data_IF_128103172018
#
_entry.id   IF_128103172018
#
_cell.length_a   1.000
_cell.length_b   1.000
_cell.length_c   1.000
_cell.angle_alpha   90.00
_cell.angle_beta   90.00
_cell.angle_gamma   90.00
#
_symmetry.space_group_name_H-M   'P 1'
#
loop_
_entity.id
_entity.type
_entity.pdbx_description
1 polymer ?
#
# COMPACT_ATOMS: atom_id res chain seq x y z
N UNK A 1 3.63 32.56 10.68
CA UNK A 1 4.86 31.88 10.89
C UNK A 1 5.60 31.03 10.01
N UNK A 2 4.32 30.11 9.75
CA UNK A 2 4.30 28.91 8.94
C UNK A 2 4.47 29.34 7.55
N UNK A 3 4.20 30.70 6.59
CA UNK A 3 4.31 30.86 5.67
C UNK A 3 5.13 31.47 5.29
N UNK A 4 6.14 32.20 6.43
CA UNK A 4 7.44 32.28 5.82
C UNK A 4 8.45 31.36 6.15
N UNK A 5 8.04 30.09 6.82
CA UNK A 5 9.26 28.87 6.67
C UNK A 5 9.21 28.44 5.33
N UNK A 6 8.04 28.76 4.58
CA UNK A 6 7.59 27.86 2.93
C UNK A 6 8.71 28.87 1.80
N UNK A 7 9.13 29.99 2.58
CA UNK A 7 9.66 31.03 1.52
C UNK A 7 10.89 30.91 1.72
N UNK A 8 11.32 30.54 3.12
CA UNK A 8 13.13 30.54 3.31
C UNK A 8 13.23 29.21 2.82
N UNK A 9 12.43 27.80 2.84
CA UNK A 9 12.83 26.70 2.50
C UNK A 9 13.31 27.29 0.81
N UNK A 10 12.55 27.89 0.08
CA UNK A 10 12.37 27.56 -1.00
C UNK A 10 13.32 28.86 -1.32
N UNK A 11 13.83 29.23 -1.06
CA UNK A 11 14.63 30.83 -1.67
C UNK A 11 16.15 30.31 -1.26
N UNK A 12 16.76 29.29 0.41
CA UNK A 12 17.58 28.34 0.53
C UNK A 12 18.18 27.79 -0.71
N UNK A 13 17.03 27.02 -1.10
CA UNK A 13 17.08 26.00 -2.29
C UNK A 13 17.78 26.84 -3.69
N UNK A 14 17.63 28.04 -3.86
CA UNK A 14 17.59 29.04 -5.34
C UNK A 14 19.26 29.40 -5.07
N UNK A 15 19.98 29.56 -3.63
CA UNK A 15 21.13 29.98 -3.69
C UNK A 15 22.22 29.26 -3.20
N UNK A 16 21.78 27.70 -3.21
CA UNK A 16 23.13 26.67 -2.75
C UNK A 16 24.39 26.93 -4.11
N UNK A 17 25.39 26.64 -4.18
CA UNK A 17 26.43 26.89 -5.27
C UNK A 17 26.37 25.14 -6.16
N UNK A 18 26.01 25.53 -7.09
CA UNK A 18 26.20 24.12 -8.38
C UNK A 18 26.74 22.73 -7.97
N UNK A 19 28.14 23.10 -6.99
CA UNK A 19 28.56 21.52 -6.26
C UNK A 19 27.68 21.04 -5.38
N UNK A 20 26.89 21.86 -4.49
CA UNK A 20 26.12 21.48 -3.34
C UNK A 20 25.00 20.66 -4.09
N UNK A 21 24.19 20.91 -5.02
CA UNK A 21 23.03 20.40 -6.10
C UNK A 21 22.88 19.11 -5.70
N UNK A 22 22.05 18.50 -4.74
CA UNK A 22 20.99 17.52 -4.61
C UNK A 22 20.05 17.41 -6.15
N UNK A 23 20.60 16.19 -6.81
CA UNK A 23 19.18 15.36 -7.35
C UNK A 23 17.91 15.71 -6.77
N UNK A 24 17.03 16.98 -6.89
CA UNK A 24 15.07 16.56 -6.89
C UNK A 24 15.00 15.41 -8.09
N UNK A 25 14.06 14.89 -7.77
CA UNK A 25 13.35 13.73 -8.65
C UNK A 25 11.94 13.77 -8.48
N UNK A 26 11.23 13.11 -9.05
CA UNK A 26 9.35 12.25 -9.22
C UNK A 26 9.03 11.91 -10.22
N UNK A 27 8.40 10.48 -9.84
CA UNK A 27 7.95 9.80 -11.08
C UNK A 27 6.90 9.36 -10.50
N UNK A 28 6.40 8.10 -11.34
CA UNK A 28 5.11 7.17 -11.01
C UNK A 28 5.93 6.06 -10.45
N UNK A 29 5.58 4.93 -9.78
CA UNK A 29 5.41 3.72 -9.78
C UNK A 29 4.64 2.95 -9.76
N UNK A 30 4.82 1.33 -10.09
CA UNK A 30 4.26 0.22 -10.21
C UNK A 30 4.73 -0.68 -9.40
N UNK A 31 3.75 -1.41 -8.15
CA UNK A 31 3.98 -2.18 -7.25
C UNK A 31 3.05 -3.37 -7.28
N UNK A 32 3.97 -4.71 -6.80
CA UNK A 32 3.91 -5.58 -6.44
C UNK A 32 3.82 -5.64 -4.93
N UNK A 33 2.20 -5.58 -4.32
CA UNK A 33 2.52 -5.78 -2.89
C UNK A 33 2.31 -7.51 -2.31
N UNK A 34 3.50 -7.75 -1.75
CA UNK A 34 3.59 -9.42 -1.05
C UNK A 34 2.64 -9.33 -0.19
N UNK A 35 1.29 -9.12 0.17
CA UNK A 35 0.67 -9.43 0.89
C UNK A 35 -0.50 -10.52 0.82
N UNK A 36 -0.41 -11.54 2.00
CA UNK A 36 -0.85 -12.96 1.32
C UNK A 36 -2.03 -12.81 2.78
N UNK A 37 -3.72 -12.68 1.86
CA UNK A 37 -4.49 -12.75 2.79
C UNK A 37 -4.55 -14.62 2.44
N UNK A 38 -4.49 -15.63 3.51
CA UNK A 38 -4.50 -16.69 3.73
C UNK A 38 -6.33 -16.87 4.59
N UNK A 39 -6.62 -18.03 3.81
CA UNK A 39 -8.17 -18.62 4.08
C UNK A 39 -8.66 -17.95 5.54
N UNK A 40 -9.85 -18.02 5.60
CA UNK A 40 -10.26 -17.90 7.12
C UNK A 40 -11.54 -18.31 6.76
N UNK A 41 -12.60 -18.68 8.59
CA UNK A 41 -13.45 -18.99 8.56
C UNK A 41 -14.26 -18.14 9.93
N UNK A 42 -15.39 -17.80 9.86
CA UNK A 42 -15.97 -17.15 11.12
C UNK A 42 -17.56 -17.87 11.09
N UNK A 43 -17.63 -18.13 12.04
CA UNK A 43 -18.65 -18.75 12.69
C UNK A 43 -19.47 -18.12 13.57
N UNK A 44 -20.51 -17.37 13.61
CA UNK A 44 -21.52 -17.16 14.48
C UNK A 44 -22.77 -17.33 14.88
N UNK A 45 -23.47 -17.41 16.09
CA UNK A 45 -24.48 -18.08 16.62
C UNK A 45 -24.68 -19.53 16.82
N UNK A 46 -25.37 -20.33 16.81
CA UNK A 46 -25.75 -21.49 16.96
C UNK A 46 -27.41 -22.47 16.34
N UNK A 47 -27.17 -23.55 15.77
CA UNK A 47 -28.77 -23.99 15.22
C UNK A 47 -29.12 -23.40 14.18
N UNK A 48 -30.43 -23.28 14.45
CA UNK A 48 -31.31 -22.23 13.07
C UNK A 48 -30.70 -20.90 12.76
N UNK A 49 -29.77 -20.39 14.04
CA UNK A 49 -29.24 -18.87 13.87
C UNK A 49 -27.64 -18.72 13.51
N UNK A 50 -27.15 -20.15 12.90
CA UNK A 50 -25.73 -20.13 12.86
C UNK A 50 -25.34 -19.64 11.47
N UNK A 51 -24.35 -18.49 11.39
CA UNK A 51 -23.94 -18.00 10.14
C UNK A 51 -22.58 -18.36 10.34
N UNK A 52 -21.93 -18.81 9.00
CA UNK A 52 -20.63 -18.48 8.42
C UNK A 52 -20.17 -18.27 7.20
N UNK A 53 -19.11 -17.15 7.46
CA UNK A 53 -18.45 -16.68 6.29
C UNK A 53 -17.10 -17.24 5.96
N UNK A 54 -16.84 -17.71 5.04
CA UNK A 54 -15.42 -18.52 4.74
C UNK A 54 -14.36 -17.44 3.63
N UNK A 55 -13.97 -16.68 4.21
CA UNK A 55 -12.81 -16.17 2.74
C UNK A 55 -11.82 -17.38 2.37
N UNK A 56 -11.73 -17.27 1.08
CA UNK A 56 -10.28 -17.97 0.21
C UNK A 56 -9.34 -17.10 0.20
N UNK A 57 -8.07 -18.20 -0.04
CA UNK A 57 -6.63 -17.42 -0.55
C UNK A 57 -6.80 -16.35 -1.44
N UNK A 58 -6.01 -15.28 -1.68
CA UNK A 58 -6.16 -14.54 -2.82
C UNK A 58 -4.92 -15.15 -4.01
N UNK A 59 -6.04 -14.92 -4.85
CA UNK A 59 -5.45 -16.03 -6.49
C UNK A 59 -4.36 -15.19 -7.05
N UNK A 60 -4.02 -14.07 -6.76
CA UNK A 60 -2.82 -13.99 -7.33
C UNK A 60 -2.25 -12.33 -6.07
N UNK A 61 -0.78 -12.20 -6.07
CA UNK A 61 -0.61 -10.82 -5.42
C UNK A 61 -0.94 -9.50 -5.62
N UNK A 62 -1.81 -9.04 -5.36
CA UNK A 62 -1.85 -7.28 -5.31
C UNK A 62 -0.96 -6.41 -6.27
N UNK A 63 -1.34 -5.71 -6.96
CA UNK A 63 -0.94 -5.02 -8.11
C UNK A 63 -0.87 -3.65 -7.63
N UNK A 64 -0.14 -2.33 -7.60
CA UNK A 64 -0.73 -1.58 -7.36
C UNK A 64 0.23 0.03 -8.13
N UNK A 65 -0.57 0.98 -7.92
CA UNK A 65 0.36 2.32 -8.79
C UNK A 65 0.06 3.33 -7.86
N UNK A 66 1.27 4.44 -8.00
CA UNK A 66 1.30 5.37 -6.98
C UNK A 66 2.80 6.45 -7.81
N UNK A 67 2.82 7.52 -7.01
CA UNK A 67 3.98 8.25 -7.03
C UNK A 67 4.82 8.63 -6.04
N UNK A 68 6.00 9.05 -6.20
CA UNK A 68 7.09 9.47 -5.39
C UNK A 68 7.74 10.18 -5.89
N UNK A 69 8.65 11.59 -4.57
CA UNK A 69 9.38 12.73 -5.01
C UNK A 69 10.48 12.08 -4.11
N UNK A 70 11.71 12.74 -4.57
CA UNK A 70 13.23 12.70 -3.92
C UNK A 70 13.98 13.53 -3.70
N UNK A 71 14.76 13.75 -2.97
CA UNK A 71 16.21 14.50 -2.91
C UNK A 71 17.04 13.94 -3.02
N UNK A 72 18.20 13.78 -2.96
CA UNK A 72 19.50 13.16 -3.14
C UNK A 72 20.67 14.15 -3.15
N UNK A 73 21.30 14.18 -1.94
CA UNK A 73 22.16 14.41 -1.31
C UNK A 73 23.71 14.08 -0.74
N UNK A 74 24.47 13.99 -1.57
CA UNK A 74 25.60 13.85 -1.08
C UNK A 74 25.83 12.07 -0.86
N UNK A 75 25.24 11.04 -1.64
CA UNK A 75 24.42 9.82 -1.61
C UNK A 75 23.93 9.56 -0.31
N UNK A 76 22.91 10.25 0.35
CA UNK A 76 21.93 9.78 0.71
C UNK A 76 20.75 10.19 -0.07
N UNK A 77 20.10 9.83 0.57
CA UNK A 77 18.51 10.12 -0.28
C UNK A 77 17.11 10.08 0.49
N UNK A 78 16.62 11.19 0.31
CA UNK A 78 15.06 10.99 0.80
C UNK A 78 14.04 11.15 0.19
N UNK A 79 12.94 10.18 0.09
CA UNK A 79 11.94 9.81 -0.58
C UNK A 79 10.65 9.74 -0.08
N UNK A 80 10.18 10.50 -0.29
CA UNK A 80 7.88 10.33 -0.44
C UNK A 80 7.75 9.35 -0.78
N UNK A 81 6.58 8.82 -0.39
CA UNK A 81 5.94 7.69 -1.56
C UNK A 81 4.18 7.81 -1.35
N UNK A 82 3.39 7.87 -1.68
CA UNK A 82 2.09 7.40 -1.42
C UNK A 82 1.85 6.42 -3.11
N UNK A 83 1.28 5.24 -2.79
CA UNK A 83 0.67 4.16 -3.33
C UNK A 83 -0.95 3.23 -3.50
N UNK A 84 -1.57 3.11 -4.35
CA UNK A 84 -2.94 2.35 -3.73
C UNK A 84 -2.13 0.60 -4.42
N UNK A 85 -3.05 0.19 -3.99
CA UNK A 85 -2.17 -1.09 -4.31
C UNK A 85 -4.38 -1.41 -4.70
N UNK A 86 -4.59 -2.96 -5.36
CA UNK A 86 -5.55 -3.71 -5.21
C UNK A 86 -5.31 -5.12 -5.55
N UNK A 87 -6.42 -5.96 -5.06
CA UNK A 87 -6.02 -7.83 -5.58
C UNK A 87 -7.97 -7.88 -5.09
N UNK A 88 -7.72 -9.31 -5.47
CA UNK A 88 -9.03 -10.05 -5.21
C UNK A 88 -9.04 -11.59 -4.16
N UNK A 89 -10.23 -11.89 -3.88
CA UNK A 89 -9.83 -12.86 -3.25
C UNK A 89 -11.73 -13.68 -3.27
N UNK A 90 -11.50 -14.43 -2.90
CA UNK A 90 -13.46 -14.98 -3.11
C UNK A 90 -13.70 -15.53 -1.57
N UNK A 91 -15.21 -15.15 -0.94
CA UNK A 91 -15.77 -15.68 0.21
C UNK A 91 -16.92 -15.90 -0.11
N UNK A 92 -17.39 -17.19 0.97
CA UNK A 92 -18.89 -17.97 0.66
C UNK A 92 -19.29 -17.34 2.20
N UNK A 93 -20.78 -17.37 2.12
CA UNK A 93 -21.14 -17.55 2.63
C UNK A 93 -22.55 -18.30 2.76
N UNK A 94 -22.79 -18.75 4.23
CA UNK A 94 -23.95 -19.92 4.44
C UNK A 94 -24.78 -19.61 5.90
N UNK A 95 -26.45 -19.31 5.93
CA UNK A 95 -26.98 -19.73 6.79
C UNK A 95 -27.69 -20.92 6.93
N UNK A 96 -28.62 -21.19 7.74
CA UNK A 96 -29.59 -22.07 7.60
C UNK A 96 -30.79 -22.63 6.50
N UNK A 97 -30.57 -21.22 5.86
CA UNK A 97 -31.77 -20.77 4.36
C UNK A 97 -31.08 -20.84 3.20
N UNK A 98 -29.76 -20.60 2.83
CA UNK A 98 -29.12 -19.93 2.40
C UNK A 98 -27.29 -20.23 2.18
N UNK A 99 -26.92 -20.33 1.24
CA UNK A 99 -25.45 -20.65 0.95
C UNK A 99 -25.53 -20.19 -0.35
N UNK A 100 -24.10 -18.93 -0.62
CA UNK A 100 -23.58 -18.82 -1.92
C UNK A 100 -21.65 -19.04 -1.53
N UNK A 101 -21.57 -19.21 -2.55
CA UNK A 101 -20.34 -19.49 -2.66
C UNK A 101 -19.81 -18.87 -3.90
N UNK A 102 -18.10 -18.31 -3.79
CA UNK A 102 -17.80 -18.09 -4.72
C UNK A 102 -17.60 -16.35 -4.89
N UNK A 103 -17.82 -16.03 -3.80
CA UNK A 103 -18.78 -14.33 -4.21
C UNK A 103 -17.19 -13.23 -4.25
N UNK A 104 -16.99 -13.15 -5.67
CA UNK A 104 -15.82 -12.18 -5.49
C UNK A 104 -15.87 -10.75 -4.57
N UNK A 105 -14.74 -10.37 -3.94
CA UNK A 105 -14.88 -9.61 -2.99
C UNK A 105 -13.41 -8.99 -3.09
N UNK A 106 -13.35 -7.38 -3.19
CA UNK A 106 -12.19 -7.00 -3.75
C UNK A 106 -11.26 -6.37 -2.17
N UNK A 107 -9.96 -6.62 -2.67
CA UNK A 107 -9.15 -6.19 -1.60
C UNK A 107 -8.16 -4.74 -2.07
N UNK A 108 -8.10 -3.42 -1.42
CA UNK A 108 -7.16 -2.46 -1.40
C UNK A 108 -6.67 -1.76 0.01
N UNK A 109 -5.40 -1.28 -0.73
CA UNK A 109 -4.74 -0.41 0.38
C UNK A 109 -4.12 0.43 -0.43
N UNK A 110 -4.53 1.34 0.57
CA UNK A 110 -3.79 2.53 0.31
C UNK A 110 -2.55 2.90 1.51
N UNK A 111 -1.47 3.91 1.08
CA UNK A 111 -0.12 3.59 1.41
C UNK A 111 0.38 4.97 1.44
N UNK A 112 1.46 5.37 2.10
CA UNK A 112 2.60 6.63 2.45
C UNK A 112 3.77 5.99 2.85
N UNK A 113 4.90 6.54 2.43
CA UNK A 113 6.38 6.06 3.38
C UNK A 113 7.56 7.50 2.59
N UNK A 114 7.95 7.44 4.20
CA UNK A 114 9.27 8.47 4.12
C UNK A 114 9.98 7.47 4.24
N UNK A 115 11.05 7.36 3.11
CA UNK A 115 12.59 6.60 3.40
C UNK A 115 13.60 7.64 3.52
N UNK A 116 14.76 6.94 3.86
CA UNK A 116 16.26 7.25 3.96
C UNK A 116 16.85 6.50 3.49
N UNK A 117 17.38 6.74 2.33
CA UNK A 117 18.40 5.66 1.66
C UNK A 117 19.94 6.26 1.56
N UNK A 118 20.84 5.22 1.87
CA UNK A 118 22.10 5.23 1.99
C UNK A 118 22.84 4.30 0.43
N UNK A 119 23.36 5.41 -0.56
CA UNK A 119 24.20 4.50 -1.57
C UNK A 119 25.51 3.53 -1.07
N UNK A 120 25.73 2.29 -1.37
CA UNK A 120 26.23 1.62 -0.67
C UNK A 120 27.70 0.95 -1.95
N UNK A 121 27.06 0.95 -3.23
CA UNK A 121 28.04 1.26 -4.42
C UNK A 121 27.41 2.19 -5.49
N UNK A 122 28.17 3.22 -6.59
CA UNK A 122 27.93 3.58 -7.22
C UNK A 122 28.89 3.93 -8.28
N UNK A 123 28.20 4.09 -9.62
CA UNK A 123 28.62 4.00 -10.62
C UNK A 123 28.62 5.16 -11.55
N UNK A 124 29.24 6.28 -12.23
CA UNK A 124 28.66 7.77 -13.00
C UNK A 124 29.35 7.86 -13.97
N UNK A 125 28.62 7.82 -15.23
CA UNK A 125 29.55 8.73 -15.92
C UNK A 125 29.00 10.22 -16.01
N UNK A 126 30.30 11.37 -15.60
CA UNK A 126 29.14 12.65 -15.35
C UNK A 126 28.38 12.68 -16.27
N UNK A 127 27.34 13.65 -15.90
CA UNK A 127 25.90 14.32 -17.37
C UNK A 127 25.34 13.44 -17.79
N UNK A 128 25.92 12.06 -17.82
CA UNK A 128 25.36 11.28 -18.98
C UNK A 128 24.44 9.67 -18.40
N UNK A 129 25.49 9.24 -17.18
CA UNK A 129 24.45 8.24 -16.87
C UNK A 129 25.05 7.95 -15.12
N UNK A 130 24.15 7.03 -14.11
CA UNK A 130 24.63 6.24 -12.86
C UNK A 130 23.59 5.71 -12.98
N UNK A 131 24.67 4.53 -12.40
CA UNK A 131 24.09 3.12 -11.63
C UNK A 131 24.31 3.23 -10.14
N UNK A 132 22.85 2.93 -9.30
CA UNK A 132 23.23 3.13 -7.68
C UNK A 132 22.92 1.82 -7.06
N UNK A 133 23.21 1.18 -6.16
CA UNK A 133 23.24 0.42 -5.29
C UNK A 133 22.51 1.21 -3.60
N UNK A 134 21.47 1.10 -3.56
CA UNK A 134 21.23 1.42 -1.54
C UNK A 134 20.66 0.43 -0.79
N UNK A 135 20.82 1.18 0.46
CA UNK A 135 19.85 0.53 1.33
C UNK A 135 19.21 1.72 2.12
N UNK A 136 18.56 1.48 2.52
CA UNK A 136 17.13 2.11 2.78
C UNK A 136 16.59 1.83 4.10
N UNK A 137 15.94 2.90 4.97
CA UNK A 137 14.92 2.54 6.06
C UNK A 137 14.06 3.77 6.37
N UNK A 138 12.71 3.45 7.16
CA UNK A 138 12.01 4.43 7.11
C UNK A 138 10.45 4.18 7.68
N UNK A 139 9.68 5.13 7.97
CA UNK A 139 8.48 4.45 8.24
C UNK A 139 7.44 4.44 7.25
N UNK A 140 6.50 3.93 7.21
CA UNK A 140 5.21 3.97 6.46
C UNK A 140 3.87 3.81 7.60
N UNK A 141 2.87 4.37 6.60
CA UNK A 141 1.53 3.66 7.32
C UNK A 141 0.61 3.55 5.96
N UNK A 142 -0.10 2.59 6.46
CA UNK A 142 -1.31 1.76 5.62
C UNK A 142 -2.72 2.19 6.05
N UNK A 143 -3.56 1.53 4.77
CA UNK A 143 -5.32 1.74 5.64
C UNK A 143 -5.53 0.62 4.24
N UNK A 144 -6.29 -0.01 4.86
CA UNK A 144 -6.45 -1.63 4.30
C UNK A 144 -8.37 -1.97 4.55
N UNK A 145 -8.89 -2.46 3.51
CA UNK A 145 -10.24 -3.23 3.71
C UNK A 145 -9.90 -3.97 4.63
N UNK A 146 -11.08 -3.98 4.95
CA UNK A 146 -11.32 -5.32 6.01
C UNK A 146 -11.20 -6.53 5.31
N UNK A 147 -11.48 -7.90 5.96
CA UNK A 147 -11.77 -9.30 5.49
C UNK A 147 -13.14 -8.99 5.37
N UNK A 148 -13.90 -10.08 4.43
CA UNK A 148 -15.09 -10.64 4.78
C UNK A 148 -15.41 -11.12 6.21
N UNK A 149 -16.52 -10.73 6.74
CA UNK A 149 -16.68 -11.30 7.91
C UNK A 149 -18.46 -11.55 8.13
N UNK A 150 -18.61 -12.10 9.35
CA UNK A 150 -20.51 -12.37 9.23
C UNK A 150 -21.18 -10.76 9.76
N UNK A 151 -20.22 -9.58 11.01
CA UNK A 151 -20.25 -8.59 10.77
C UNK A 151 -21.03 -7.46 9.67
N UNK A 152 -19.55 -7.65 8.25
CA UNK A 152 -20.00 -7.53 6.92
C UNK A 152 -21.70 -7.66 6.80
N UNK A 153 -22.10 -8.92 6.76
CA UNK A 153 -22.77 -9.31 6.00
C UNK A 153 -24.16 -8.69 6.52
N UNK A 154 -24.22 -9.10 7.97
CA UNK A 154 -24.88 -8.53 8.96
C UNK A 154 -25.37 -6.39 8.81
N UNK A 155 -23.98 -6.08 8.73
CA UNK A 155 -24.33 -4.41 8.24
C UNK A 155 -24.51 -4.12 6.93
N UNK A 156 -23.77 -4.87 6.15
CA UNK A 156 -24.89 -4.84 4.40
C UNK A 156 -26.15 -4.99 4.33
N UNK A 157 -26.74 -6.22 5.35
CA UNK A 157 -28.12 -6.35 5.24
C UNK A 157 -29.21 -5.73 5.71
N UNK A 158 -28.71 -4.36 6.77
CA UNK A 158 -29.24 -4.03 7.52
C UNK A 158 -30.19 -4.77 8.67
N UNK A 159 -29.61 -5.52 8.97
CA UNK A 159 -30.56 -6.54 9.76
C UNK A 159 -29.82 -7.69 10.56
N UNK A 160 -30.45 -7.98 11.81
CA UNK A 160 -29.90 -8.90 12.78
C UNK A 160 -30.23 -10.04 12.36
N UNK A 161 -31.72 -10.22 11.01
CA UNK A 161 -32.09 -11.55 10.39
C UNK A 161 -31.59 -11.63 9.35
N UNK A 162 -30.13 -12.05 9.09
CA UNK A 162 -29.69 -13.20 7.97
C UNK A 162 -30.40 -13.72 7.61
N UNK A 163 -31.44 -13.93 7.77
CA UNK A 163 -32.57 -15.18 6.64
C UNK A 163 -33.39 -14.31 6.17
N UNK A 164 -33.75 -12.77 6.07
CA UNK A 164 -34.29 -11.84 5.39
C UNK A 164 -33.57 -11.58 3.65
N UNK A 165 -34.61 -11.32 3.12
CA UNK A 165 -34.33 -11.35 1.73
C UNK A 165 -33.63 -10.40 1.17
N UNK A 166 -33.07 -10.51 0.45
CA UNK A 166 -31.28 -9.52 -0.12
C UNK A 166 -32.34 -8.89 -1.19
N UNK A 167 -31.34 -7.17 -1.49
CA UNK A 167 -31.79 -6.26 -2.58
C UNK A 167 -30.51 -6.04 -2.99
N UNK A 168 -29.77 -6.71 -4.29
CA UNK A 168 -28.51 -6.39 -4.35
C UNK A 168 -28.23 -5.10 -4.99
N UNK A 169 -29.46 -4.08 -5.12
CA UNK A 169 -28.84 -2.91 -5.81
C UNK A 169 -28.94 -1.85 -4.83
N UNK A 170 -29.03 -2.07 -3.61
CA UNK A 170 -28.32 -1.69 -2.04
C UNK A 170 -27.20 -1.30 -1.74
N UNK A 171 -26.58 -2.77 -1.71
CA UNK A 171 -25.49 -3.61 -1.24
C UNK A 171 -23.72 -2.42 -1.59
N UNK A 172 -24.03 -1.69 -3.29
CA UNK A 172 -22.86 -1.25 -3.46
C UNK A 172 -22.24 0.32 -3.05
N UNK A 173 -23.64 0.78 -2.24
CA UNK A 173 -23.19 1.80 -1.36
C UNK A 173 -22.88 1.55 0.03
N UNK A 174 -24.25 0.66 0.25
CA UNK A 174 -23.54 0.53 2.23
C UNK A 174 -22.13 -0.65 2.19
N UNK A 175 -21.57 -1.02 0.92
CA UNK A 175 -20.33 -2.16 0.72
C UNK A 175 -19.30 -1.07 0.98
N UNK A 176 -19.33 0.27 0.69
CA UNK A 176 -18.80 1.40 0.31
C UNK A 176 -18.48 1.67 1.50
N UNK A 177 -19.55 2.13 2.46
CA UNK A 177 -19.30 3.04 3.43
C UNK A 177 -18.71 2.08 4.66
N UNK A 178 -19.23 0.45 4.65
CA UNK A 178 -18.98 -0.68 5.63
C UNK A 178 -17.32 -0.17 5.61
N UNK A 179 -16.33 -0.68 3.96
CA UNK A 179 -15.29 -0.42 4.21
C UNK A 179 -14.51 0.78 4.51
N UNK A 180 -15.48 1.73 4.58
CA UNK A 180 -14.84 3.53 4.80
C UNK A 180 -14.68 2.97 6.76
N UNK A 181 -15.86 2.75 6.81
CA UNK A 181 -15.87 2.99 8.77
C UNK A 181 -14.99 2.12 9.45
N UNK A 182 -14.77 0.95 8.61
CA UNK A 182 -14.21 -0.40 9.13
C UNK A 182 -12.71 -0.82 8.15
N UNK A 183 -12.26 0.00 7.95
CA UNK A 183 -10.37 0.36 6.96
C UNK A 183 -9.79 -0.17 8.48
N UNK A 184 -8.87 -0.92 8.02
CA UNK A 184 -7.45 -1.22 8.79
C UNK A 184 -6.29 -0.22 8.71
N UNK A 185 -6.61 0.91 9.41
CA UNK A 185 -5.27 1.61 9.62
C UNK A 185 -3.87 1.43 10.52
N UNK A 186 -2.65 1.02 9.92
CA UNK A 186 -1.64 0.91 10.59
C UNK A 186 -0.53 1.29 9.93
N UNK A 187 0.58 1.60 11.02
CA UNK A 187 1.60 2.45 10.79
C UNK A 187 3.05 1.62 11.26
N UNK A 188 4.21 1.38 10.52
CA UNK A 188 5.13 0.60 10.63
C UNK A 188 6.63 1.32 10.27
N UNK A 189 7.62 0.61 10.25
CA UNK A 189 8.84 0.85 9.81
C UNK A 189 9.43 -0.15 8.37
N UNK A 190 9.73 -0.16 7.61
CA UNK A 190 10.41 -0.78 6.41
C UNK A 190 12.01 -0.55 6.67
N UNK A 191 12.61 -1.50 6.11
CA UNK A 191 13.78 -1.96 5.18
C UNK A 191 13.50 -1.50 3.45
N UNK A 192 14.44 -1.31 3.11
CA UNK A 192 14.58 -1.09 1.69
C UNK A 192 16.29 -1.56 0.98
N UNK A 193 16.11 -1.98 -0.29
CA UNK A 193 16.98 -2.72 -1.11
C UNK A 193 16.28 -2.04 -2.19
N UNK A 194 17.44 -0.47 -2.91
CA UNK A 194 17.13 -0.43 -4.41
C UNK A 194 18.48 -0.23 -5.23
N UNK A 195 17.87 -0.27 -6.46
CA UNK A 195 18.67 -0.54 -7.53
C UNK A 195 18.61 0.49 -8.58
N UNK A 196 19.06 1.71 -8.59
CA UNK A 196 18.96 3.22 -9.22
C UNK A 196 19.22 3.29 -11.05
N UNK A 197 19.23 3.61 -11.86
CA UNK A 197 19.15 3.61 -13.08
C UNK A 197 19.20 5.26 -13.92
N UNK A 198 20.16 6.07 -13.98
CA UNK A 198 19.75 7.11 -14.39
C UNK A 198 20.50 7.38 -15.77
N UNK A 199 19.66 7.84 -16.46
CA UNK A 199 20.66 8.36 -17.97
C UNK A 199 19.84 9.49 -18.46
N UNK A 200 21.21 10.46 -18.45
CA UNK A 200 20.37 12.31 -18.48
C UNK A 200 19.13 12.62 -17.44
N UNK A 201 18.14 12.58 -17.50
CA UNK A 201 17.11 13.18 -16.94
C UNK A 201 16.08 11.90 -16.54
N UNK A 202 16.43 11.02 -17.23
CA UNK A 202 15.08 9.84 -17.05
C UNK A 202 15.97 8.99 -15.51
N UNK A 203 14.84 8.15 -14.70
CA UNK A 203 15.54 7.51 -13.63
C UNK A 203 14.53 6.94 -13.27
N UNK A 204 15.58 5.43 -13.49
CA UNK A 204 14.23 4.51 -12.87
C UNK A 204 15.02 3.54 -11.53
N UNK A 205 14.04 3.39 -11.34
CA UNK A 205 14.65 1.98 -9.35
C UNK A 205 13.72 1.15 -9.36
N UNK A 206 14.54 0.23 -9.00
CA UNK A 206 13.94 -1.48 -9.02
C UNK A 206 14.18 -1.39 -7.54
N UNK A 207 12.87 -1.26 -6.74
CA UNK A 207 13.51 -1.70 -4.98
C UNK A 207 12.81 -3.00 -4.50
N UNK A 208 13.14 -3.35 -3.34
CA UNK A 208 12.79 -4.57 -2.51
C UNK A 208 12.22 -3.77 -1.27
N UNK A 209 11.15 -4.12 -1.05
CA UNK A 209 11.13 -3.33 0.71
C UNK A 209 10.09 -4.76 1.19
N UNK A 210 10.80 -4.58 2.72
CA UNK A 210 10.33 -5.01 3.63
C UNK A 210 9.29 -4.47 4.67
N UNK A 211 7.87 -4.51 4.71
CA UNK A 211 7.37 -3.67 5.73
C UNK A 211 7.22 -4.19 7.34
N UNK A 212 7.57 -3.59 7.71
CA UNK A 212 6.98 -4.08 9.30
C UNK A 212 6.44 -3.83 10.12
N UNK A 213 4.75 -3.81 9.99
CA UNK A 213 3.28 -3.51 10.75
C UNK A 213 3.09 -4.67 11.35
N UNK A 214 2.47 -4.41 12.37
CA UNK A 214 1.64 -5.54 13.59
C UNK A 214 0.29 -5.04 12.63
N UNK A 215 -0.29 -6.44 13.00
CA UNK A 215 -1.57 -6.67 13.13
C UNK A 215 -2.27 -6.24 11.80
N UNK A 216 -2.18 -6.08 10.50
CA UNK A 216 -2.76 -5.39 9.07
C UNK A 216 -3.67 -6.67 9.44
N UNK A 217 -3.60 -7.85 9.03
CA UNK A 217 -4.25 -8.72 9.67
C UNK A 217 -4.13 -9.96 10.56
N UNK A 218 -4.29 -11.12 11.40
CA UNK A 218 -4.28 -11.54 12.69
C UNK A 218 -3.20 -12.60 12.34
N UNK A 219 -1.93 -12.15 13.22
CA UNK A 219 -0.81 -13.07 12.72
C UNK A 219 -0.11 -12.86 11.22
N UNK A 220 0.04 -11.60 11.13
CA UNK A 220 0.60 -11.51 10.21
C UNK A 220 1.99 -9.87 11.26
N UNK A 221 3.45 -10.20 11.22
CA UNK A 221 3.87 -9.14 11.35
C UNK A 221 4.98 -8.00 10.44
N UNK A 222 4.28 -8.55 8.80
CA UNK A 222 4.59 -7.72 7.66
C UNK A 222 4.83 -7.99 6.52
N UNK A 223 5.00 -7.33 5.47
CA UNK A 223 5.07 -8.20 4.23
C UNK A 223 6.12 -7.54 3.42
N UNK A 224 6.10 -8.49 1.88
CA UNK A 224 7.14 -6.96 1.26
C UNK A 224 6.68 -6.94 -0.03
N UNK A 225 7.43 -5.78 -0.61
CA UNK A 225 7.23 -5.49 -1.74
C UNK A 225 8.19 -5.27 -2.91
N UNK A 226 7.28 -5.13 -4.08
CA UNK A 226 8.63 -5.29 -5.10
C UNK A 226 8.34 -3.69 -5.70
N UNK A 227 9.05 -3.09 -6.06
CA UNK A 227 8.68 -1.88 -6.57
C UNK A 227 9.56 -1.26 -8.08
N UNK A 228 8.83 -0.89 -9.05
CA UNK A 228 9.40 -0.25 -10.39
C UNK A 228 8.99 1.26 -10.16
N UNK A 229 10.26 1.79 -10.29
CA UNK A 229 9.63 3.53 -9.98
C UNK A 229 10.09 4.24 -11.87
N UNK A 230 9.52 4.77 -12.18
CA UNK A 230 10.04 5.62 -13.45
C UNK A 230 9.72 7.13 -13.16
N UNK A 231 10.84 7.96 -13.44
CA UNK A 231 10.17 9.38 -13.52
C UNK A 231 11.31 10.17 -14.25
N UNK A 232 11.74 11.07 -13.25
CA UNK A 232 12.89 12.36 -13.91
C UNK A 232 13.70 12.93 -12.88
N UNK A 233 14.61 13.15 -12.93
CA UNK A 233 15.70 14.05 -11.84
C UNK A 233 16.82 14.64 -12.61
N UNK A 234 16.72 15.87 -11.70
CA UNK A 234 17.43 17.22 -12.27
C UNK A 234 18.06 17.27 -11.55
#
# INVERSE_FOLDING_TARGET
>A
LMKNLKIILLAGFINLPQSVFGIVGFGLNVIQDGTKLGASSYTEGSGLSEVTVESYEMNALPVGLGGYIFIDLLGWTVELEGNGAYGEYNFSFRNVVNQMEDIPFAWARASSALTVKKNIADFSIPLLAKTALSVGVGVNSHSSTPRASVSMVRDLLDTDDLTAGFDPNSLEDELIDYLKENKIDNSGTHLQLGLRFKILVIDSHLNFRYNMTEDVYKGEKGFTEVQFKLGMAF
#
